data_IF_191797300243
#
_entry.id   IF_191797300243
#
_cell.length_a   1.000
_cell.length_b   1.000
_cell.length_c   1.000
_cell.angle_alpha   90.00
_cell.angle_beta   90.00
_cell.angle_gamma   90.00
#
_symmetry.space_group_name_H-M   'P 1'
#
loop_
_entity.id
_entity.type
_entity.pdbx_description
1 polymer ?
#
# COMPACT_ATOMS: atom_id res chain seq x y z
N UNK A 1 -8.74 -34.59 -27.94
CA UNK A 1 -8.00 -33.68 -27.06
C UNK A 1 -8.81 -32.57 -26.70
N UNK A 2 -9.11 -32.60 -24.78
CA UNK A 2 -9.46 -31.53 -25.20
C UNK A 2 -8.39 -30.48 -24.40
N UNK A 3 -8.21 -29.82 -25.49
CA UNK A 3 -7.37 -28.58 -25.26
C UNK A 3 -8.55 -27.63 -23.80
N UNK A 4 -8.07 -27.89 -22.87
CA UNK A 4 -8.28 -27.02 -21.66
C UNK A 4 -8.54 -25.57 -22.08
N UNK A 5 -9.84 -24.70 -22.02
CA UNK A 5 -9.47 -23.47 -22.28
C UNK A 5 -9.12 -23.01 -21.13
N UNK A 6 -7.92 -22.39 -21.55
CA UNK A 6 -7.07 -21.15 -20.19
C UNK A 6 -7.72 -20.60 -19.88
N UNK A 7 -8.58 -20.87 -18.50
CA UNK A 7 -9.57 -19.59 -17.79
C UNK A 7 -8.64 -18.29 -18.48
N UNK A 8 -9.55 -17.45 -18.54
CA UNK A 8 -8.98 -15.98 -18.70
C UNK A 8 -9.01 -15.19 -17.57
N UNK A 9 -7.73 -15.02 -16.60
CA UNK A 9 -7.82 -14.66 -15.53
C UNK A 9 -7.54 -13.13 -15.78
N UNK A 10 -8.44 -12.01 -15.35
CA UNK A 10 -8.23 -11.35 -14.51
C UNK A 10 -8.19 -9.98 -13.93
N UNK A 11 -7.47 -8.84 -13.39
CA UNK A 11 -7.73 -8.41 -12.02
C UNK A 11 -7.44 -6.71 -12.47
N UNK A 12 -7.69 -6.11 -11.48
CA UNK A 12 -7.76 -4.71 -11.20
C UNK A 12 -6.36 -4.29 -10.83
N UNK A 13 -6.03 -2.76 -12.29
CA UNK A 13 -4.90 -2.10 -11.21
C UNK A 13 -5.37 -0.51 -10.82
N UNK A 14 -5.47 -0.16 -10.09
CA UNK A 14 -5.37 1.05 -8.95
C UNK A 14 -4.35 1.73 -9.35
N UNK A 15 -4.25 2.78 -9.92
CA UNK A 15 -3.19 3.59 -9.55
C UNK A 15 -3.45 5.08 -8.68
N UNK A 16 -2.84 5.52 -7.86
CA UNK A 16 -2.63 6.93 -7.03
C UNK A 16 -2.10 7.66 -6.87
N UNK A 17 -2.26 9.25 -6.69
CA UNK A 17 -0.97 9.84 -5.94
C UNK A 17 -1.53 10.34 -4.84
N UNK A 18 -1.31 10.59 -3.66
CA UNK A 18 -1.78 11.36 -2.34
C UNK A 18 -0.96 12.10 -1.76
N UNK A 19 -1.80 13.07 -1.13
CA UNK A 19 -1.39 14.50 -0.90
C UNK A 19 0.39 14.30 -0.20
N UNK A 20 1.18 15.07 -1.23
CA UNK A 20 2.51 14.91 -0.78
C UNK A 20 2.89 15.69 0.62
N UNK A 21 1.91 16.66 1.68
CA UNK A 21 2.08 17.27 2.60
C UNK A 21 1.98 15.97 3.80
N UNK A 22 3.43 16.00 3.86
CA UNK A 22 3.16 15.02 5.96
C UNK A 22 2.67 15.89 6.85
N UNK A 23 2.45 16.77 6.59
CA UNK A 23 1.63 17.96 7.42
C UNK A 23 0.15 17.41 7.80
N UNK A 24 -0.40 16.89 6.50
CA UNK A 24 -1.80 16.73 6.92
C UNK A 24 -1.95 15.19 6.62
N UNK A 25 -1.61 14.17 7.61
CA UNK A 25 -1.87 12.93 7.59
C UNK A 25 -2.89 12.23 7.42
N UNK A 26 -4.28 13.51 7.85
CA UNK A 26 -5.49 13.41 8.10
C UNK A 26 -6.17 13.28 6.68
N UNK A 27 -5.64 13.78 5.53
CA UNK A 27 -5.86 14.38 4.23
C UNK A 27 -5.44 13.12 3.61
N UNK A 28 -4.28 12.64 3.59
CA UNK A 28 -3.98 11.41 3.29
C UNK A 28 -4.69 10.14 3.66
N UNK A 29 -4.86 9.95 5.07
CA UNK A 29 -5.90 8.62 5.26
C UNK A 29 -7.34 8.65 4.75
N UNK A 30 -7.81 10.22 4.45
CA UNK A 30 -8.83 10.14 4.14
C UNK A 30 -8.64 9.84 2.39
N UNK A 31 -8.15 10.16 1.87
CA UNK A 31 -7.89 9.86 0.58
C UNK A 31 -7.70 8.21 0.23
N UNK A 32 -7.40 7.38 1.18
CA UNK A 32 -7.03 6.23 1.03
C UNK A 32 -8.28 5.19 1.76
N UNK A 33 -8.95 5.91 2.39
CA UNK A 33 -9.86 5.63 3.10
C UNK A 33 -10.87 5.23 1.69
N UNK A 34 -11.25 6.52 1.15
CA UNK A 34 -12.49 6.94 -0.29
C UNK A 34 -11.88 5.99 -1.06
N UNK A 35 -10.48 5.73 -1.46
CA UNK A 35 -10.24 4.45 -2.16
C UNK A 35 -10.34 2.83 -2.11
N UNK A 36 -9.99 2.87 -0.67
CA UNK A 36 -11.29 1.38 -0.66
C UNK A 36 -12.38 1.31 -0.30
N UNK A 37 -13.52 2.33 -0.07
CA UNK A 37 -14.42 2.33 -0.01
C UNK A 37 -15.13 2.10 -1.55
N UNK A 38 -14.55 2.86 -2.42
CA UNK A 38 -14.63 2.62 -4.27
C UNK A 38 -14.32 1.33 -4.26
N UNK A 39 -12.61 0.61 -3.86
CA UNK A 39 -12.78 -0.95 -3.99
C UNK A 39 -13.51 -2.01 -4.05
N UNK A 40 -14.62 -1.68 -2.01
CA UNK A 40 -15.35 -2.36 -2.15
C UNK A 40 -16.39 -1.96 -2.87
N UNK A 41 -16.86 -1.26 -3.15
CA UNK A 41 -18.29 -0.75 -4.02
C UNK A 41 -18.03 -1.36 -5.62
N UNK A 42 -16.77 -1.76 -6.18
CA UNK A 42 -16.61 -2.06 -7.37
C UNK A 42 -16.67 -3.53 -7.34
N UNK A 43 -16.30 -4.16 -6.12
CA UNK A 43 -15.41 -5.77 -6.11
C UNK A 43 -16.82 -6.51 -5.57
N UNK A 44 -18.08 -6.12 -5.11
CA UNK A 44 -19.20 -6.59 -4.67
C UNK A 44 -19.89 -6.76 -6.08
N UNK A 45 -19.88 -5.98 -7.04
CA UNK A 45 -20.34 -5.74 -8.19
C UNK A 45 -19.86 -6.53 -9.30
N UNK A 46 -18.30 -7.00 -9.19
CA UNK A 46 -17.59 -7.52 -10.33
C UNK A 46 -16.65 -8.81 -10.30
N UNK A 47 -17.66 -9.74 -9.70
CA UNK A 47 -17.19 -10.75 -8.48
C UNK A 47 -16.18 -11.00 -8.13
N UNK A 48 -15.75 -10.09 -6.81
CA UNK A 48 -14.55 -10.78 -6.19
C UNK A 48 -13.15 -10.59 -7.18
N UNK A 49 -13.02 -9.50 -8.32
CA UNK A 49 -11.67 -9.82 -9.27
C UNK A 49 -10.22 -9.37 -8.18
N UNK A 50 -9.42 -10.00 -7.92
CA UNK A 50 -8.22 -9.89 -7.53
C UNK A 50 -7.52 -8.27 -8.01
N UNK A 51 -7.06 -7.29 -7.25
CA UNK A 51 -6.50 -6.11 -7.59
C UNK A 51 -4.85 -5.87 -6.61
N UNK A 52 -4.37 -4.89 -7.89
CA UNK A 52 -3.01 -4.36 -7.02
C UNK A 52 -2.90 -2.72 -7.22
N UNK A 53 -2.92 -2.07 -6.32
CA UNK A 53 -3.16 -0.57 -6.16
C UNK A 53 -1.36 -0.21 -6.04
N UNK A 54 -0.85 0.85 -7.04
CA UNK A 54 0.33 0.83 -7.26
C UNK A 54 0.23 2.56 -7.28
N UNK A 55 1.18 3.62 -7.12
CA UNK A 55 1.33 4.73 -6.79
C UNK A 55 2.43 5.06 -5.81
N UNK A 56 2.27 6.82 -6.21
CA UNK A 56 2.97 7.44 -4.95
C UNK A 56 1.75 8.00 -3.40
N UNK A 57 2.06 7.18 -2.16
CA UNK A 57 1.22 7.56 -0.95
C UNK A 57 2.00 8.68 -0.47
N UNK A 58 3.12 9.04 -0.24
CA UNK A 58 3.67 9.82 0.02
C UNK A 58 3.27 9.50 1.19
N UNK A 59 4.09 8.32 2.13
CA UNK A 59 3.84 7.60 3.39
C UNK A 59 4.70 6.58 3.14
N UNK A 60 5.36 6.58 4.58
CA UNK A 60 6.33 5.95 4.98
C UNK A 60 5.67 4.42 5.57
N UNK A 61 6.43 3.09 5.69
CA UNK A 61 6.06 1.83 6.38
C UNK A 61 5.49 2.23 7.36
N UNK A 62 5.92 2.88 8.02
CA UNK A 62 5.42 3.25 9.60
C UNK A 62 4.72 4.17 9.47
N UNK A 63 4.29 4.67 8.42
CA UNK A 63 2.71 5.71 8.92
C UNK A 63 1.29 4.74 8.93
N UNK A 64 0.43 5.81 8.96
CA UNK A 64 -1.02 5.25 9.62
C UNK A 64 -1.73 4.95 8.22
N UNK A 65 -1.03 5.47 7.37
CA UNK A 65 -1.40 4.96 5.99
C UNK A 65 -0.91 3.59 5.18
N UNK A 66 0.26 3.29 5.70
CA UNK A 66 0.32 1.99 5.46
C UNK A 66 -0.01 1.24 6.34
N UNK A 67 -0.35 1.57 7.54
CA UNK A 67 -0.96 0.35 8.63
C UNK A 67 -2.37 0.11 8.47
N UNK A 68 -3.13 1.26 7.68
CA UNK A 68 -4.95 1.23 7.22
C UNK A 68 -4.68 0.11 6.19
N UNK A 69 -3.93 0.49 5.00
CA UNK A 69 -3.85 -0.52 3.81
C UNK A 69 -3.49 -1.64 4.10
N UNK A 70 -2.20 -1.86 5.15
CA UNK A 70 -2.40 -3.52 5.51
C UNK A 70 -3.12 -4.10 6.51
N UNK A 71 -3.56 -3.92 7.20
CA UNK A 71 -4.19 -3.96 8.41
C UNK A 71 -6.00 -4.04 8.23
N UNK A 72 -6.36 -3.37 7.66
CA UNK A 72 -7.25 -3.22 6.96
C UNK A 72 -8.21 -2.17 8.40
N UNK A 73 -7.67 -1.56 9.00
CA UNK A 73 -8.00 -0.44 9.99
C UNK A 73 -6.90 -0.08 10.97
N UNK A 74 -6.88 0.80 11.90
CA UNK A 74 -5.66 1.21 12.64
C UNK A 74 -6.01 0.90 13.98
N UNK A 75 -4.76 0.52 14.93
CA UNK A 75 -5.25 0.51 16.25
C UNK A 75 -4.73 1.08 17.34
N UNK A 76 -5.54 1.45 18.25
CA UNK A 76 -5.73 2.31 19.51
C UNK A 76 -4.46 2.18 20.20
N UNK A 77 -3.60 1.40 19.74
CA UNK A 77 -2.07 1.38 20.45
C UNK A 77 -0.85 1.69 19.76
N UNK A 78 -1.61 2.23 18.29
CA UNK A 78 0.02 2.77 17.55
C UNK A 78 0.24 4.10 18.36
N UNK A 79 1.58 4.12 17.93
CA UNK A 79 2.21 5.23 18.50
C UNK A 79 1.93 6.75 17.82
N UNK A 80 1.07 6.52 16.58
CA UNK A 80 0.53 7.50 16.02
C UNK A 80 -1.21 8.04 16.56
N UNK A 81 -1.58 7.16 17.10
CA UNK A 81 -2.79 7.26 17.35
C UNK A 81 -3.37 8.44 17.70
N UNK A 82 -3.17 8.46 19.21
CA UNK A 82 -3.08 9.82 19.81
C UNK A 82 -3.29 10.96 19.14
N UNK A 83 -2.25 11.03 18.51
CA UNK A 83 -1.93 12.56 17.72
C UNK A 83 -2.72 12.48 16.52
N UNK A 84 -3.42 11.37 15.78
CA UNK A 84 -4.37 11.58 14.89
C UNK A 84 -5.53 11.31 15.10
N UNK A 85 -6.07 11.01 16.71
CA UNK A 85 -7.43 11.13 17.40
C UNK A 85 -7.05 12.76 17.89
N UNK A 86 -6.07 13.55 18.21
CA UNK A 86 -6.11 15.00 18.03
C UNK A 86 -6.82 15.64 16.99
N UNK A 87 -6.25 15.47 15.89
CA UNK A 87 -6.20 15.87 14.36
C UNK A 87 -7.73 15.51 13.94
N UNK A 88 -8.49 14.51 13.99
CA UNK A 88 -9.89 14.08 13.90
C UNK A 88 -10.73 14.34 14.91
N UNK A 89 -10.51 14.39 16.12
CA UNK A 89 -11.66 15.15 16.80
C UNK A 89 -12.70 16.20 16.60
N UNK A 90 -11.92 17.46 16.46
CA UNK A 90 -12.59 18.55 15.93
C UNK A 90 -13.79 17.92 14.53
N UNK A 91 -13.51 17.25 13.86
CA UNK A 91 -14.04 16.82 12.65
C UNK A 91 -15.62 16.01 13.08
N UNK A 92 -15.49 15.63 14.45
CA UNK A 92 -16.69 14.72 14.88
C UNK A 92 -17.29 15.63 16.23
N UNK A 93 -16.90 16.75 15.94
CA UNK A 93 -17.74 17.94 17.15
C UNK A 93 -17.36 17.54 18.59
N UNK A 94 -15.76 17.29 18.77
CA UNK A 94 -15.54 16.97 19.90
C UNK A 94 -15.75 15.40 20.61
N UNK A 95 -16.64 14.70 19.78
CA UNK A 95 -17.10 13.21 19.94
C UNK A 95 -15.71 12.42 19.51
N UNK A 96 -15.06 11.94 21.03
CA UNK A 96 -14.11 11.29 20.98
C UNK A 96 -14.66 10.08 20.40
N UNK A 97 -15.78 9.27 20.87
CA UNK A 97 -16.49 8.08 20.04
C UNK A 97 -16.68 7.74 19.11
N UNK A 98 -17.27 8.52 18.33
CA UNK A 98 -17.29 9.13 16.97
C UNK A 98 -15.73 9.27 16.93
N UNK A 99 -14.84 9.76 16.76
CA UNK A 99 -13.44 9.57 16.25
C UNK A 99 -12.60 8.51 16.49
N UNK A 100 -13.03 7.62 17.59
CA UNK A 100 -12.40 6.65 17.78
C UNK A 100 -12.80 5.14 16.74
N UNK A 101 -14.47 5.21 16.65
CA UNK A 101 -14.95 4.71 15.60
C UNK A 101 -14.57 5.37 14.47
N UNK A 102 -14.31 6.35 13.69
CA UNK A 102 -14.45 6.74 12.33
C UNK A 102 -12.59 5.72 12.56
N UNK A 103 -11.98 6.18 13.12
CA UNK A 103 -10.23 5.64 13.26
C UNK A 103 -9.79 4.32 13.08
N UNK A 104 -10.68 3.42 14.07
CA UNK A 104 -10.44 2.18 13.83
C UNK A 104 -11.98 0.99 13.26
N UNK A 105 -12.52 1.65 12.37
CA UNK A 105 -13.61 1.52 11.67
C UNK A 105 -12.54 0.53 10.73
N UNK A 106 -13.00 -0.94 10.32
CA UNK A 106 -11.96 -1.59 9.36
C UNK A 106 -12.44 -1.40 7.57
N UNK A 107 -11.61 -1.64 6.47
CA UNK A 107 -12.06 -2.14 5.81
C UNK A 107 -12.31 -3.79 4.96
N UNK A 108 -12.40 -3.79 3.64
CA UNK A 108 -13.44 -5.24 3.69
C UNK A 108 -11.98 -5.87 4.00
N UNK A 109 -10.82 -5.55 2.94
CA UNK A 109 -9.37 -6.37 2.83
C UNK A 109 -8.84 -6.20 4.61
N UNK A 110 -9.41 -6.41 5.25
CA UNK A 110 -8.65 -6.75 6.81
C UNK A 110 -7.27 -7.71 6.45
N UNK A 111 -6.48 -7.49 7.22
CA UNK A 111 -4.75 -8.88 6.95
C UNK A 111 -4.83 -9.13 5.49
N UNK A 112 -5.48 -8.77 4.21
CA UNK A 112 -4.86 -9.50 3.94
C UNK A 112 -4.03 -8.93 2.11
N UNK A 113 -3.81 -7.17 2.42
CA UNK A 113 -2.77 -6.41 1.52
C UNK A 113 -1.75 -6.72 2.10
N UNK A 114 -0.68 -6.33 1.31
CA UNK A 114 0.80 -6.52 1.84
C UNK A 114 1.84 -5.84 0.64
N UNK A 115 2.58 -5.19 0.72
CA UNK A 115 3.32 -4.53 -0.45
C UNK A 115 4.89 -5.45 -0.85
N UNK A 116 4.48 -5.10 -2.12
CA UNK A 116 5.53 -6.08 -3.25
C UNK A 116 6.87 -6.13 -2.75
N UNK A 117 7.14 -5.06 -2.46
CA UNK A 117 8.43 -4.90 -1.53
C UNK A 117 8.55 -4.68 -0.24
N UNK A 118 8.70 -5.66 0.87
CA UNK A 118 8.43 -5.79 1.82
C UNK A 118 9.96 -6.52 2.67
N UNK A 119 9.77 -7.28 3.99
CA UNK A 119 11.37 -7.65 4.64
C UNK A 119 11.12 -9.10 4.11
N UNK A 120 10.42 -10.06 3.86
CA UNK A 120 10.07 -11.21 2.94
C UNK A 120 10.20 -11.52 1.89
N UNK A 121 10.66 -10.41 0.96
CA UNK A 121 10.53 -10.66 -0.21
C UNK A 121 12.00 -9.85 -1.17
N UNK A 122 11.70 -8.51 -0.83
CA UNK A 122 12.71 -7.12 -1.31
C UNK A 122 12.77 -6.29 -0.33
N UNK A 123 13.60 -5.94 0.19
CA UNK A 123 13.35 -4.61 1.46
C UNK A 123 13.96 -3.89 0.30
N UNK A 124 13.26 -2.47 -0.60
CA UNK A 124 13.73 -1.32 -0.89
C UNK A 124 14.21 -0.54 0.06
N UNK A 125 15.50 -0.21 -0.31
CA UNK A 125 16.08 0.34 0.61
C UNK A 125 15.25 2.17 1.17
N UNK A 126 14.88 2.85 -0.34
CA UNK A 126 14.44 4.13 -0.28
C UNK A 126 13.29 3.62 -1.82
N UNK A 127 12.51 4.53 -2.35
CA UNK A 127 11.81 4.76 -3.36
C UNK A 127 12.29 6.35 -3.83
N UNK A 128 12.38 7.04 -2.70
CA UNK A 128 13.34 8.50 -3.49
C UNK A 128 14.20 9.13 -2.82
N UNK A 129 15.02 9.72 -2.94
CA UNK A 129 15.98 10.36 -2.24
C UNK A 129 16.68 11.86 -2.58
N UNK A 130 15.77 12.89 -2.19
CA UNK A 130 16.46 14.08 -2.50
C UNK A 130 17.44 14.66 -1.68
N UNK A 131 18.23 15.67 -2.08
CA UNK A 131 19.75 16.10 -1.07
C UNK A 131 18.63 17.32 0.46
N UNK A 132 19.71 16.68 1.45
CA UNK A 132 19.15 17.63 2.50
C UNK A 132 17.71 17.45 2.90
N UNK A 133 16.67 17.20 1.96
CA UNK A 133 14.88 17.40 2.28
C UNK A 133 14.29 15.76 2.83
N UNK A 134 14.83 14.60 2.05
CA UNK A 134 13.84 13.42 2.34
C UNK A 134 14.64 11.98 1.68
N UNK A 135 14.61 10.99 2.81
CA UNK A 135 15.13 9.90 1.85
C UNK A 135 14.25 8.58 2.61
N UNK A 136 12.97 8.22 2.00
CA UNK A 136 12.09 7.37 2.15
C UNK A 136 11.61 6.36 1.26
N UNK A 137 10.89 5.51 1.74
CA UNK A 137 10.10 4.28 0.89
C UNK A 137 8.76 5.34 0.72
N UNK A 138 7.85 6.08 0.21
CA UNK A 138 6.68 6.18 -0.37
C UNK A 138 6.06 5.87 -1.92
N UNK A 139 6.83 5.01 -2.86
CA UNK A 139 5.76 4.43 -3.98
C UNK A 139 6.17 2.77 -3.21
N UNK A 140 4.69 2.37 -4.01
CA UNK A 140 4.43 0.77 -3.51
C UNK A 140 4.10 0.57 -4.43
N UNK A 141 3.69 -0.97 -4.27
CA UNK A 141 2.75 -2.05 -5.35
C UNK A 141 2.00 -2.98 -4.29
N UNK A 142 0.52 -2.29 -3.46
CA UNK A 142 0.05 -3.30 -3.07
C UNK A 142 -0.88 -4.77 -3.77
N UNK A 143 -1.29 -5.81 -3.22
CA UNK A 143 -1.83 -6.82 -3.59
C UNK A 143 -2.34 -7.30 -2.54
N UNK A 144 -3.25 -8.05 -3.08
CA UNK A 144 -3.84 -9.35 -2.31
C UNK A 144 -3.04 -10.36 -2.05
N UNK A 145 -2.44 -10.73 -0.86
CA UNK A 145 -1.62 -11.73 -0.78
C UNK A 145 -2.20 -13.27 -1.01
N UNK A 146 -3.42 -13.29 -0.29
CA UNK A 146 -4.77 -14.29 -0.26
C UNK A 146 -4.65 -15.08 -2.18
N UNK A 147 -4.40 -14.07 -2.94
CA UNK A 147 -4.43 -13.98 -3.97
C UNK A 147 -3.97 -13.67 -5.48
N UNK A 148 -2.80 -13.42 -4.81
CA UNK A 148 -1.52 -12.73 -5.92
C UNK A 148 0.11 -13.09 -5.07
N UNK A 149 0.76 -13.55 -5.93
CA UNK A 149 2.18 -14.08 -5.29
C UNK A 149 3.67 -13.16 -6.15
N UNK A 150 3.84 -11.98 -5.47
CA UNK A 150 5.33 -11.43 -6.11
C UNK A 150 6.06 -13.02 -6.99
N UNK A 151 6.72 -12.77 -7.62
CA UNK A 151 7.50 -14.01 -8.27
C UNK A 151 8.79 -13.26 -8.57
N UNK A 152 9.07 -11.67 -9.19
CA UNK A 152 10.49 -11.25 -9.36
C UNK A 152 9.96 -9.62 -8.94
N UNK A 153 11.03 -9.13 -8.75
CA UNK A 153 11.08 -7.37 -8.23
C UNK A 153 12.10 -6.65 -8.81
N UNK A 154 11.99 -5.51 -9.24
CA UNK A 154 12.92 -4.64 -9.80
C UNK A 154 13.86 -4.21 -8.85
N UNK A 155 15.07 -4.58 -9.09
CA UNK A 155 16.38 -3.82 -7.88
C UNK A 155 16.56 -2.67 -8.91
N UNK A 156 16.00 -1.54 -8.73
CA UNK A 156 16.66 -0.86 -9.85
C UNK A 156 17.55 0.17 -9.01
N UNK A 157 18.46 -0.45 -8.17
CA UNK A 157 19.87 0.01 -7.43
C UNK A 157 20.96 -0.69 -7.94
N UNK A 158 20.41 -2.36 -8.83
CA UNK A 158 21.56 -2.95 -8.55
C UNK A 158 22.80 -2.26 -9.39
N UNK A 159 22.65 -1.58 -10.38
CA UNK A 159 23.86 -1.21 -11.02
C UNK A 159 24.73 0.39 -10.36
N UNK A 160 23.85 0.56 -9.48
CA UNK A 160 24.21 1.49 -8.79
C UNK A 160 25.38 0.66 -7.15
N UNK A 161 25.60 0.06 -7.43
CA UNK A 161 26.16 -1.31 -6.27
C UNK A 161 25.96 -0.07 -5.15
N UNK A 162 27.71 -0.14 -4.23
CA UNK A 162 27.42 0.26 -2.86
C UNK A 162 27.30 1.79 -2.91
N UNK A 163 27.15 2.43 -3.82
CA UNK A 163 27.10 4.11 -4.05
C UNK A 163 25.35 4.26 -3.43
N UNK A 164 24.57 3.63 -3.81
CA UNK A 164 23.04 3.57 -3.10
C UNK A 164 23.24 3.80 -1.68
N UNK A 165 24.12 2.99 -0.85
CA UNK A 165 23.97 3.16 0.79
C UNK A 165 24.80 4.50 1.08
N UNK A 166 25.68 5.74 0.05
CA UNK A 166 25.73 6.30 1.01
C UNK A 166 25.25 7.75 1.00
N UNK A 167 25.48 8.21 1.65
CA UNK A 167 24.19 9.99 1.75
C UNK A 167 24.50 10.74 0.72
N UNK A 168 25.50 11.27 -0.05
CA UNK A 168 25.82 11.69 -1.43
C UNK A 168 24.46 11.25 -2.80
N UNK A 169 24.61 9.93 -2.28
CA UNK A 169 23.59 9.45 -3.85
C UNK A 169 22.57 9.76 -3.49
N UNK A 170 21.91 11.05 -4.20
CA UNK A 170 20.74 11.89 -4.82
C UNK A 170 19.95 11.47 -5.58
N UNK A 171 18.64 11.91 -5.72
CA UNK A 171 18.03 11.54 -7.08
C UNK A 171 17.47 13.18 -7.15
N UNK A 172 16.90 13.25 -8.56
CA UNK A 172 17.82 12.92 -9.71
C UNK A 172 19.40 13.25 -9.79
N UNK A 173 20.12 12.06 -10.68
CA UNK A 173 21.06 12.43 -10.79
C UNK A 173 21.75 11.80 -12.28
N UNK A 174 22.78 11.64 -12.52
CA UNK A 174 23.21 11.46 -14.31
C UNK A 174 22.71 10.05 -14.82
N UNK A 175 22.80 9.37 -13.54
CA UNK A 175 22.05 7.79 -13.83
C UNK A 175 20.19 7.69 -13.75
N UNK A 176 20.16 8.37 -13.30
CA UNK A 176 18.40 8.45 -12.59
C UNK A 176 18.08 9.62 -12.89
N UNK A 177 17.16 9.86 -13.83
CA UNK A 177 16.35 11.00 -14.39
C UNK A 177 15.27 11.69 -13.18
N UNK A 178 14.57 10.48 -12.57
CA UNK A 178 13.88 11.20 -11.52
C UNK A 178 14.00 11.48 -10.01
N UNK A 179 13.28 11.88 -9.22
CA UNK A 179 13.92 11.80 -7.69
C UNK A 179 13.32 10.49 -7.24
N UNK A 180 12.55 9.51 -7.91
CA UNK A 180 11.91 8.61 -7.30
C UNK A 180 12.53 7.26 -8.42
N UNK A 181 12.87 6.24 -7.88
CA UNK A 181 13.33 4.81 -8.27
C UNK A 181 11.85 4.06 -8.62
N UNK A 182 12.25 3.57 -9.89
CA UNK A 182 11.01 2.37 -10.77
C UNK A 182 10.62 1.17 -9.95
N UNK A 183 9.34 1.26 -9.53
CA UNK A 183 9.61 0.01 -8.74
C UNK A 183 8.42 -0.85 -9.92
N UNK A 184 8.85 -2.16 -9.87
CA UNK A 184 8.14 -3.33 -10.62
C UNK A 184 8.22 -4.92 -10.08
N UNK A 185 7.28 -5.47 -10.51
CA UNK A 185 6.92 -6.43 -10.08
C UNK A 185 6.22 -7.74 -10.93
N UNK A 186 6.85 -8.56 -11.36
CA UNK A 186 6.29 -9.95 -11.97
C UNK A 186 5.02 -10.59 -10.54
N UNK A 187 3.91 -11.14 -11.02
CA UNK A 187 2.93 -10.96 -9.88
C UNK A 187 2.04 -12.46 -10.88
N UNK A 188 2.00 -13.48 -9.77
CA UNK A 188 1.20 -14.78 -9.96
C UNK A 188 -0.26 -14.56 -9.51
N UNK A 189 -1.13 -14.75 -10.52
CA UNK A 189 -2.41 -15.04 -9.63
C UNK A 189 -2.67 -16.23 -9.40
N UNK A 190 -2.97 -16.32 -8.26
CA UNK A 190 -3.38 -17.61 -7.36
C UNK A 190 -4.42 -18.07 -7.92
N UNK A 191 -5.36 -19.67 -8.19
CA UNK A 191 -6.54 -19.84 -8.29
C UNK A 191 -7.16 -19.73 -6.55
N UNK A 192 -8.07 -18.71 -6.75
CA UNK A 192 -9.05 -18.55 -5.21
C UNK A 192 -10.28 -18.75 -5.49
N UNK A 193 -11.08 -19.78 -4.34
CA UNK A 193 -12.54 -20.25 -4.06
C UNK A 193 -13.00 -19.37 -2.81
N UNK A 194 -13.98 -18.70 -2.93
CA UNK A 194 -14.88 -18.47 -2.07
C UNK A 194 -14.93 -18.95 -0.54
N UNK A 195 -15.24 -20.62 -0.94
CA UNK A 195 -15.07 -21.44 -0.10
C UNK A 195 -14.04 -21.91 1.17
N UNK A 196 -12.62 -21.52 0.34
CA UNK A 196 -11.30 -22.02 1.79
C UNK A 196 -11.24 -21.02 2.21
N UNK A 197 -11.72 -20.07 2.75
CA UNK A 197 -11.79 -18.78 3.65
C UNK A 197 -12.65 -18.87 4.63
N UNK A 198 -13.41 -19.98 4.70
CA UNK A 198 -14.37 -20.45 6.08
C UNK A 198 -14.17 -21.35 6.63
N UNK A 199 -12.87 -21.64 6.66
CA UNK A 199 -12.38 -22.88 7.24
C UNK A 199 -11.15 -22.55 7.99
N UNK A 200 -10.91 -20.87 8.04
CA UNK A 200 -9.94 -20.65 8.45
C UNK A 200 -10.31 -19.56 10.13
N UNK A 201 -11.56 -19.80 10.12
CA UNK A 201 -12.20 -18.99 11.58
C UNK A 201 -12.53 -19.52 12.38
N UNK A 202 -12.59 -20.78 12.08
CA UNK A 202 -12.98 -21.37 13.45
C UNK A 202 -12.41 -22.10 14.40
#
# INVERSE_FOLDING_TARGET
TNVSKEEEQQLWICNTHINWNHTLPATQLFQIRTLFNELTRLNKDTSHKPFVIVGDFNSTPNSVVHDYIRNGFITDTADYYSKMHEIYLPLFDGDSTKTKKYLTESHMYKNVMESAYNKNTFLMPFTTRIADDFCGTIDYIYYQHDRIRPLQLLNALHNDGERAIHDDFTLPNEQHPSDHLPLMAELNLVSWSPENDDTKNN
#
